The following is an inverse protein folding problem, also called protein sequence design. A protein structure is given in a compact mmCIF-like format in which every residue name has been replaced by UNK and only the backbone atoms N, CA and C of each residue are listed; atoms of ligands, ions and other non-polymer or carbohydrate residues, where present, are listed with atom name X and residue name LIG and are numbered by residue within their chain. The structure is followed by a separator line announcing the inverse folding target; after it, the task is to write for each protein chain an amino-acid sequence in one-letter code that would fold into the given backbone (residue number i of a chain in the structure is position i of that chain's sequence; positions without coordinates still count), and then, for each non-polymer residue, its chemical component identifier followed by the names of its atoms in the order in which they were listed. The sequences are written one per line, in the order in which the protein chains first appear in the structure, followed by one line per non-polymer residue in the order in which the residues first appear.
data_IF_409126852306
#
_entry.id   IF_409126852306
#
_cell.length_a   1.000
_cell.length_b   1.000
_cell.length_c   1.000
_cell.angle_alpha   90.00
_cell.angle_beta   90.00
_cell.angle_gamma   90.00
#
_symmetry.space_group_name_H-M   'P 1'
#
loop_
_entity.id
_entity.type
_entity.pdbx_description
1 polymer ?
#
# COMPACT_ATOMS: atom_id res chain seq x y z
N UNK A 1 -62.84 28.21 4.62
CA UNK A 1 -62.01 28.22 3.41
C UNK A 1 -61.31 29.23 3.15
N UNK A 2 -59.80 29.19 3.20
CA UNK A 2 -58.97 30.51 3.23
C UNK A 2 -57.47 29.84 3.13
N UNK A 3 -56.90 29.74 1.45
CA UNK A 3 -55.71 29.45 1.11
C UNK A 3 -54.75 30.72 1.47
N UNK A 4 -53.42 30.05 2.15
CA UNK A 4 -52.17 31.24 1.92
C UNK A 4 -51.12 29.86 2.25
N UNK A 5 -50.30 29.17 1.20
CA UNK A 5 -49.13 29.18 1.41
C UNK A 5 -47.81 29.95 1.36
N UNK A 6 -47.21 29.85 2.52
CA UNK A 6 -45.75 30.80 2.47
C UNK A 6 -44.87 29.49 3.54
N UNK A 7 -44.32 28.58 2.80
CA UNK A 7 -43.37 28.25 3.51
C UNK A 7 -42.25 28.94 4.14
N UNK A 8 -41.88 29.43 5.19
CA UNK A 8 -41.14 30.15 5.31
C UNK A 8 -39.89 29.12 5.62
N UNK A 9 -38.99 29.58 4.84
CA UNK A 9 -37.13 29.19 4.36
C UNK A 9 -36.22 29.45 5.99
N UNK A 10 -36.51 27.97 6.65
CA UNK A 10 -35.89 27.86 8.01
C UNK A 10 -34.64 26.85 7.20
N UNK A 11 -33.53 27.12 7.36
CA UNK A 11 -32.07 26.83 7.15
C UNK A 11 -32.08 25.52 7.59
N UNK A 12 -31.57 24.66 6.55
CA UNK A 12 -30.54 23.45 6.87
C UNK A 12 -30.08 23.30 8.04
N UNK A 13 -30.63 22.63 8.90
CA UNK A 13 -29.88 22.27 10.22
C UNK A 13 -30.42 20.94 10.87
N UNK A 14 -30.45 19.33 10.15
CA UNK A 14 -29.94 18.65 11.15
C UNK A 14 -29.10 17.18 10.43
N UNK A 15 -27.92 17.57 10.07
CA UNK A 15 -26.90 16.18 9.95
C UNK A 15 -25.40 16.73 10.67
N UNK A 16 -26.12 16.44 12.22
CA UNK A 16 -24.60 16.14 12.70
C UNK A 16 -24.93 14.56 12.41
N UNK A 17 -24.39 14.36 11.75
CA UNK A 17 -24.02 12.25 11.13
C UNK A 17 -23.02 12.17 10.53
N UNK A 18 -21.68 11.93 11.34
CA UNK A 18 -20.68 11.15 10.64
C UNK A 18 -19.75 12.26 8.91
N UNK A 19 -19.25 13.17 9.37
CA UNK A 19 -18.15 13.98 8.40
C UNK A 19 -16.74 13.44 8.92
N UNK A 20 -16.49 12.27 8.70
CA UNK A 20 -15.44 11.62 8.72
C UNK A 20 -15.31 11.20 7.38
N UNK A 21 -14.58 12.22 6.70
CA UNK A 21 -13.88 11.78 5.36
C UNK A 21 -13.78 10.72 4.72
N UNK A 22 -14.86 10.63 3.20
CA UNK A 22 -14.75 9.19 2.46
C UNK A 22 -13.54 9.92 1.57
N UNK A 23 -12.37 9.75 1.98
CA UNK A 23 -11.52 9.93 1.23
C UNK A 23 -10.01 9.49 2.14
N UNK A 24 -9.99 9.62 3.31
CA UNK A 24 -8.96 9.14 3.79
C UNK A 24 -8.75 7.42 3.66
N UNK A 25 -9.29 6.62 2.53
CA UNK A 25 -8.80 5.44 2.44
C UNK A 25 -7.89 5.13 1.38
N UNK A 26 -7.50 5.88 1.17
CA UNK A 26 -6.40 5.87 -0.13
C UNK A 26 -4.60 5.74 -0.23
N UNK A 27 -4.25 6.07 1.66
CA UNK A 27 -2.75 6.05 2.21
C UNK A 27 -2.85 4.83 2.04
N UNK A 28 -3.38 3.60 2.43
CA UNK A 28 -2.60 2.25 2.67
C UNK A 28 -2.65 1.81 1.10
N UNK A 29 -3.22 1.87 0.12
CA UNK A 29 -3.43 1.32 -1.12
C UNK A 29 -2.05 1.85 -1.75
N UNK A 30 -1.09 3.11 -1.67
CA UNK A 30 -0.19 3.62 -2.73
C UNK A 30 1.37 3.32 -1.33
N UNK A 31 0.96 2.62 -0.26
CA UNK A 31 2.02 2.09 0.59
C UNK A 31 3.01 0.81 0.11
N UNK A 32 3.55 1.13 -1.13
CA UNK A 32 4.98 -0.11 -1.59
C UNK A 32 5.52 -0.62 -0.67
N UNK A 33 6.11 -0.37 0.69
CA UNK A 33 6.03 -0.89 1.33
C UNK A 33 6.17 -2.40 1.94
N UNK A 34 4.37 -2.26 1.56
CA UNK A 34 3.50 -3.31 1.90
C UNK A 34 3.90 -4.61 1.47
N UNK A 35 4.16 -5.62 1.70
CA UNK A 35 3.57 -6.55 0.75
C UNK A 35 1.96 -6.99 0.34
N UNK A 36 2.01 -7.55 -0.76
CA UNK A 36 0.72 -7.61 -1.40
C UNK A 36 0.10 -9.53 -0.56
N UNK A 37 -1.20 -9.69 -0.14
CA UNK A 37 -1.20 -11.21 0.01
C UNK A 37 -0.37 -12.03 -0.64
N UNK A 38 0.17 -13.05 0.02
CA UNK A 38 0.20 -14.46 -0.74
C UNK A 38 -0.15 -14.78 -2.00
N UNK A 39 0.12 -15.37 -3.15
CA UNK A 39 -0.06 -16.26 -4.11
C UNK A 39 0.62 -17.55 -4.13
N UNK A 40 -0.17 -18.90 -3.84
CA UNK A 40 0.55 -20.16 -3.96
C UNK A 40 0.56 -20.68 -5.07
N UNK A 41 -0.18 -19.74 -6.51
CA UNK A 41 0.10 -20.93 -7.48
C UNK A 41 1.44 -19.50 -7.88
N UNK A 42 1.48 -18.41 -7.51
CA UNK A 42 2.94 -17.49 -8.23
C UNK A 42 3.81 -18.01 -6.94
N UNK A 43 3.98 -18.28 -6.29
CA UNK A 43 4.96 -19.14 -5.37
C UNK A 43 5.39 -20.46 -6.25
N UNK A 44 4.51 -21.03 -6.80
CA UNK A 44 5.03 -22.44 -7.12
C UNK A 44 5.60 -22.21 -8.67
N UNK A 45 4.74 -20.86 -9.12
CA UNK A 45 5.74 -20.88 -10.33
C UNK A 45 7.41 -20.33 -10.54
N UNK A 46 7.28 -19.68 -9.29
CA UNK A 46 8.80 -19.02 -9.05
C UNK A 46 9.46 -19.68 -8.55
N UNK A 47 9.13 -20.74 -7.05
CA UNK A 47 10.34 -21.39 -6.25
C UNK A 47 10.01 -22.81 -6.34
N UNK A 48 9.13 -23.76 -7.35
CA UNK A 48 9.25 -25.00 -7.72
C UNK A 48 10.35 -25.53 -8.50
N UNK A 49 11.22 -24.72 -9.06
CA UNK A 49 12.05 -24.70 -9.64
C UNK A 49 13.62 -25.11 -8.81
N UNK A 50 13.42 -26.39 -8.49
CA UNK A 50 14.45 -27.19 -7.81
C UNK A 50 14.95 -26.49 -6.54
N UNK A 51 16.08 -27.22 -5.51
CA UNK A 51 16.72 -26.71 -4.95
C UNK A 51 18.45 -26.26 -5.29
N UNK A 52 18.25 -25.69 -6.45
CA UNK A 52 19.60 -25.20 -6.96
C UNK A 52 20.32 -23.72 -6.31
N UNK A 53 21.75 -24.45 -4.82
CA UNK A 53 22.16 -23.39 -4.69
C UNK A 53 23.34 -22.56 -5.08
N UNK A 54 23.91 -22.15 -4.93
CA UNK A 54 24.98 -21.49 -5.22
C UNK A 54 26.29 -22.38 -4.87
N UNK A 55 27.65 -22.06 -4.72
CA UNK A 55 28.44 -22.71 -3.81
C UNK A 55 29.35 -21.68 -3.53
N UNK A 56 29.02 -21.86 -2.21
CA UNK A 56 29.52 -21.17 -1.20
C UNK A 56 30.95 -20.82 -1.25
N UNK A 57 31.49 -22.14 -1.23
CA UNK A 57 32.98 -22.14 -0.62
C UNK A 57 33.88 -21.74 -1.77
N UNK A 58 33.48 -21.54 -3.20
CA UNK A 58 33.86 -21.03 -4.89
C UNK A 58 33.61 -19.61 -3.90
N UNK A 59 33.39 -18.72 -3.87
CA UNK A 59 32.84 -17.64 -4.06
C UNK A 59 33.10 -16.85 -2.46
N UNK A 60 33.23 -17.45 -1.26
CA UNK A 60 34.02 -16.95 -0.08
C UNK A 60 34.97 -15.76 -0.34
N UNK A 61 35.58 -15.96 -0.97
CA UNK A 61 36.81 -15.39 -0.95
C UNK A 61 36.94 -14.13 -2.33
N UNK A 62 36.19 -14.07 -2.89
CA UNK A 62 35.72 -12.96 -4.02
C UNK A 62 36.67 -11.96 -3.60
N UNK A 63 37.37 -11.50 -3.90
CA UNK A 63 38.05 -9.95 -4.06
C UNK A 63 36.50 -9.45 -4.74
N UNK A 64 36.51 -7.53 -3.67
CA UNK A 64 35.51 -6.97 -4.17
C UNK A 64 36.04 -5.54 -3.87
N UNK A 65 36.22 -4.89 -5.01
CA UNK A 65 36.44 -3.55 -5.00
C UNK A 65 35.10 -2.39 -4.62
N UNK A 66 35.39 -1.32 -3.87
CA UNK A 66 34.28 -0.12 -3.61
C UNK A 66 35.20 1.31 -4.02
N UNK A 67 35.07 1.90 -5.05
CA UNK A 67 35.56 3.03 -4.86
C UNK A 67 34.69 4.14 -5.03
N UNK A 68 34.99 5.58 -4.51
CA UNK A 68 33.70 6.79 -4.45
C UNK A 68 34.16 7.17 -2.81
N UNK A 69 33.72 8.63 -3.02
CA UNK A 69 33.53 8.71 -1.74
C UNK A 69 31.91 8.54 -1.22
N UNK A 70 31.77 8.45 0.20
CA UNK A 70 30.81 8.16 1.08
C UNK A 70 30.02 6.87 0.62
N UNK A 71 30.95 5.79 0.48
CA UNK A 71 30.52 4.26 0.19
C UNK A 71 29.94 3.95 1.63
N UNK A 72 28.73 3.39 1.31
CA UNK A 72 27.87 2.37 2.50
C UNK A 72 28.58 1.33 2.82
N UNK A 73 28.97 0.50 4.11
CA UNK A 73 28.85 -0.84 4.82
C UNK A 73 28.44 -1.85 3.86
#
# INVERSE_FOLDING_TARGET
EGFGSRGDRTGFGRFERSGHSRWCDKSDDDDWSKPLPPSERLEQELFSGGNTGINFEKYDDIPVEVTGNNCPP
#
